data_IF_870512153527
#
_entry.id   IF_870512153527
#
_cell.length_a   1.000
_cell.length_b   1.000
_cell.length_c   1.000
_cell.angle_alpha   90.00
_cell.angle_beta   90.00
_cell.angle_gamma   90.00
#
_symmetry.space_group_name_H-M   'P 1'
#
loop_
_entity.id
_entity.type
_entity.pdbx_description
1 polymer ?
#
# COMPACT_ATOMS: atom_id res chain seq x y z
N UNK A 1 -12.13 3.92 7.31
CA UNK A 1 -11.95 4.85 8.32
C UNK A 1 -10.71 5.99 8.26
N UNK A 2 -9.88 5.31 7.22
CA UNK A 2 -8.35 5.88 7.62
C UNK A 2 -8.15 7.38 7.16
N UNK A 3 -9.34 7.62 5.48
CA UNK A 3 -8.76 8.34 5.10
C UNK A 3 -9.57 9.95 5.89
N UNK A 4 -10.04 9.36 6.87
CA UNK A 4 -10.58 11.24 7.44
C UNK A 4 -9.58 11.54 8.40
N UNK A 5 -8.36 11.40 8.92
CA UNK A 5 -7.16 11.76 9.57
C UNK A 5 -6.57 12.78 8.36
N UNK A 6 -6.37 11.99 6.87
CA UNK A 6 -5.44 12.78 5.91
C UNK A 6 -6.54 14.05 5.59
N UNK A 7 -7.66 14.07 5.60
CA UNK A 7 -8.35 14.96 4.88
C UNK A 7 -8.59 15.85 5.93
N UNK A 8 -9.02 15.76 7.53
CA UNK A 8 -9.09 16.33 8.47
C UNK A 8 -7.88 17.36 8.49
N UNK A 9 -6.46 17.10 8.18
CA UNK A 9 -5.65 17.91 8.17
C UNK A 9 -5.22 18.99 7.16
N UNK A 10 -5.85 18.04 6.04
CA UNK A 10 -6.03 19.23 4.52
C UNK A 10 -7.15 20.06 4.64
N UNK A 11 -8.26 19.77 5.34
CA UNK A 11 -8.75 20.95 5.49
C UNK A 11 -8.67 21.77 6.08
N UNK A 12 -8.16 21.76 7.71
CA UNK A 12 -7.56 22.86 8.38
C UNK A 12 -6.24 23.39 8.14
N UNK A 13 -5.54 23.18 6.90
CA UNK A 13 -4.49 23.22 6.52
C UNK A 13 -4.00 24.91 6.33
N UNK A 14 -4.82 25.92 6.70
CA UNK A 14 -4.76 27.31 7.02
C UNK A 14 -4.59 27.10 8.65
N UNK A 15 -4.72 26.18 9.75
CA UNK A 15 -4.36 26.69 11.26
C UNK A 15 -2.90 25.95 11.42
N UNK A 16 -3.06 24.56 10.41
CA UNK A 16 -1.36 23.95 10.54
C UNK A 16 -0.46 24.85 9.87
N UNK A 17 -0.71 25.74 8.73
CA UNK A 17 0.46 26.81 8.21
C UNK A 17 0.56 27.63 8.99
N UNK A 18 -0.43 28.20 10.14
CA UNK A 18 0.62 28.78 11.44
C UNK A 18 0.97 28.59 12.51
N UNK A 19 1.16 27.14 12.31
CA UNK A 19 1.83 26.51 13.33
C UNK A 19 2.92 25.33 12.90
N UNK A 20 4.18 26.27 11.68
CA UNK A 20 5.01 25.73 11.35
C UNK A 20 5.67 23.91 12.34
N UNK A 21 5.85 24.34 13.31
CA UNK A 21 6.40 23.33 14.37
C UNK A 21 5.46 22.14 14.56
N UNK A 22 4.21 22.50 14.77
CA UNK A 22 3.14 21.57 14.54
C UNK A 22 3.33 20.70 13.13
N UNK A 23 3.12 21.13 11.79
CA UNK A 23 2.89 21.04 10.57
C UNK A 23 4.25 20.22 10.16
N UNK A 24 5.48 20.53 10.74
CA UNK A 24 6.86 19.49 10.22
C UNK A 24 6.64 18.63 11.16
N UNK A 25 5.80 18.19 12.67
CA UNK A 25 6.00 17.20 13.44
C UNK A 25 4.96 16.13 12.41
N UNK A 26 3.97 16.70 11.96
CA UNK A 26 3.21 16.06 11.16
C UNK A 26 4.15 15.13 10.31
N UNK A 27 4.69 15.82 9.32
CA UNK A 27 5.17 15.00 8.47
C UNK A 27 6.78 13.79 9.54
N UNK A 28 6.81 14.39 10.56
CA UNK A 28 7.82 13.78 10.87
C UNK A 28 7.12 12.02 11.46
N UNK A 29 6.09 12.46 12.20
CA UNK A 29 5.24 11.48 12.67
C UNK A 29 4.64 10.31 10.79
N UNK A 30 4.64 11.01 10.20
CA UNK A 30 4.11 10.46 8.56
C UNK A 30 5.17 9.30 8.44
N UNK A 31 6.83 10.03 8.62
CA UNK A 31 7.93 9.31 7.89
C UNK A 31 8.24 8.20 9.09
N UNK A 32 8.23 8.33 10.26
CA UNK A 32 7.98 6.83 11.50
C UNK A 32 7.47 5.99 11.20
N UNK A 33 5.52 6.51 11.04
CA UNK A 33 4.90 5.32 10.74
C UNK A 33 4.95 4.61 9.35
N UNK A 34 5.63 5.16 8.28
CA UNK A 34 5.81 4.63 7.16
C UNK A 34 6.81 3.50 7.38
N UNK A 35 8.11 3.83 7.86
CA UNK A 35 9.17 2.76 7.92
C UNK A 35 8.67 1.42 8.82
N UNK A 36 8.17 2.09 10.11
CA UNK A 36 7.68 1.07 10.77
C UNK A 36 6.83 -0.02 10.45
N UNK A 37 5.54 0.74 9.78
CA UNK A 37 5.20 0.23 9.48
C UNK A 37 5.40 -1.28 8.01
N UNK A 38 6.21 -0.72 7.60
CA UNK A 38 7.06 -1.22 6.28
C UNK A 38 7.54 -2.46 7.17
N UNK A 39 8.79 -2.10 7.86
CA UNK A 39 9.38 -3.24 8.54
C UNK A 39 8.41 -4.24 8.99
N UNK A 40 7.28 -3.65 9.52
CA UNK A 40 6.20 -4.59 10.01
C UNK A 40 5.25 -5.77 9.23
N UNK A 41 4.87 -4.96 7.88
CA UNK A 41 5.03 -5.54 6.93
C UNK A 41 5.50 -6.99 6.34
N UNK A 42 6.74 -6.86 6.34
CA UNK A 42 7.68 -7.74 6.06
C UNK A 42 7.43 -9.09 6.66
N UNK A 43 6.76 -9.27 7.81
CA UNK A 43 7.38 -10.17 8.76
C UNK A 43 6.09 -10.54 8.79
N UNK A 44 5.02 -10.33 8.44
CA UNK A 44 3.79 -10.70 8.93
C UNK A 44 3.46 -11.89 8.09
N UNK A 45 2.75 -13.06 8.69
CA UNK A 45 2.69 -14.42 8.30
C UNK A 45 0.83 -14.26 7.63
N UNK A 46 0.03 -13.13 8.14
CA UNK A 46 -1.34 -13.88 7.63
C UNK A 46 -1.18 -12.21 6.53
N UNK A 47 -1.88 -12.63 5.18
CA UNK A 47 -2.26 -12.06 4.44
C UNK A 47 -2.82 -10.77 4.73
N UNK A 48 -4.05 -10.48 5.27
CA UNK A 48 -5.05 -9.31 5.84
C UNK A 48 -3.87 -7.92 6.60
N UNK A 49 -3.38 -9.46 7.66
CA UNK A 49 -2.23 -8.11 8.74
C UNK A 49 -1.26 -7.70 7.51
N UNK A 50 -0.58 -8.20 6.63
CA UNK A 50 0.42 -7.60 5.29
C UNK A 50 -0.44 -6.37 4.57
N UNK A 51 -1.28 -6.40 4.01
CA UNK A 51 -2.27 -5.70 3.46
C UNK A 51 -3.11 -4.58 4.87
N UNK A 52 -3.20 -4.44 6.32
CA UNK A 52 -3.10 -3.69 6.84
C UNK A 52 -2.14 -2.99 7.28
N UNK A 53 -0.82 -3.11 7.72
CA UNK A 53 0.30 -2.76 7.85
C UNK A 53 0.87 -1.70 6.33
N UNK A 54 0.99 -2.37 5.53
CA UNK A 54 0.84 -0.97 4.33
C UNK A 54 0.21 -0.86 4.00
N UNK A 55 -1.20 -0.62 4.87
CA UNK A 55 -2.30 0.45 4.60
C UNK A 55 -1.92 1.63 5.64
N UNK A 56 -1.14 1.65 6.93
CA UNK A 56 -0.57 2.19 7.87
C UNK A 56 0.46 2.92 7.07
N UNK A 57 1.30 2.11 6.62
CA UNK A 57 2.22 2.30 5.68
C UNK A 57 1.89 3.84 4.92
N UNK A 58 1.30 3.29 3.80
CA UNK A 58 0.73 4.84 2.56
C UNK A 58 0.16 5.97 3.85
N UNK A 59 -0.61 5.75 4.73
CA UNK A 59 -1.43 6.92 5.32
C UNK A 59 -0.05 7.56 6.10
N UNK A 60 1.25 6.92 6.27
CA UNK A 60 2.57 7.56 6.61
C UNK A 60 2.88 8.85 5.55
N UNK A 61 2.88 8.06 4.02
CA UNK A 61 3.45 8.95 3.21
C UNK A 61 2.17 9.82 3.12
N UNK A 62 1.11 9.38 3.40
CA UNK A 62 -0.11 11.00 2.99
C UNK A 62 0.50 11.89 4.54
N UNK A 63 0.54 11.66 5.29
CA UNK A 63 0.81 12.44 6.62
C UNK A 63 2.36 13.46 6.17
N UNK A 64 2.98 12.38 5.94
CA UNK A 64 4.45 13.11 5.38
C UNK A 64 4.24 14.32 4.13
N UNK A 65 3.50 13.85 3.10
CA UNK A 65 3.26 14.90 2.68
C UNK A 65 2.45 15.87 2.65
N UNK A 66 1.31 16.13 3.65
CA UNK A 66 0.99 17.32 4.60
C UNK A 66 1.97 17.75 5.23
N UNK A 67 2.75 17.25 5.55
CA UNK A 67 4.25 17.68 6.62
C UNK A 67 4.89 19.00 5.99
N UNK A 68 5.07 18.54 5.05
CA UNK A 68 5.83 19.45 3.81
C UNK A 68 5.17 20.03 2.90
N UNK A 69 4.30 20.20 3.26
CA UNK A 69 3.27 21.65 2.59
C UNK A 69 2.56 20.91 0.67
N UNK A 70 2.70 19.42 0.54
CA UNK A 70 2.33 18.76 -0.80
C UNK A 70 0.89 18.36 -0.07
N UNK A 71 0.47 19.59 -0.27
CA UNK A 71 -1.48 19.35 -0.16
C UNK A 71 -1.81 18.38 -0.80
N UNK A 72 -2.07 18.97 -2.08
CA UNK A 72 -2.51 18.40 -3.35
C UNK A 72 -2.14 16.91 -3.63
N UNK A 73 -0.54 16.35 -3.27
CA UNK A 73 -0.18 15.17 -3.24
C UNK A 73 -0.22 14.44 -2.58
N UNK A 74 -0.92 14.95 -1.39
CA UNK A 74 -1.36 13.86 -0.40
C UNK A 74 -2.70 13.54 -0.36
N UNK A 75 -3.79 15.02 -1.13
CA UNK A 75 -5.07 14.01 -1.40
C UNK A 75 -5.33 13.34 -3.07
N UNK A 76 -4.33 13.50 -3.96
CA UNK A 76 -4.23 12.27 -4.82
C UNK A 76 -3.56 10.88 -4.11
N UNK A 77 -2.38 11.38 -3.78
CA UNK A 77 -2.32 9.38 -2.85
C UNK A 77 -3.13 8.80 -2.50
N UNK A 78 -4.25 9.82 -1.90
CA UNK A 78 -5.36 9.14 -0.38
C UNK A 78 -6.68 8.29 -1.80
N UNK A 79 -6.56 9.36 -2.73
CA UNK A 79 -7.51 8.54 -4.02
C UNK A 79 -6.72 7.65 -4.58
N UNK A 80 -5.60 7.41 -5.08
CA UNK A 80 -4.74 6.15 -5.52
C UNK A 80 -4.73 5.27 -4.79
N UNK A 81 -4.70 5.25 -3.21
CA UNK A 81 -4.44 4.72 -2.39
C UNK A 81 -5.71 3.76 -2.40
N UNK A 82 -7.01 4.49 -2.09
CA UNK A 82 -8.45 3.94 -2.11
C UNK A 82 -8.41 2.84 -3.25
N UNK A 83 -7.92 2.97 -4.23
CA UNK A 83 -8.45 2.08 -5.68
C UNK A 83 -7.28 1.02 -5.80
N UNK A 84 -6.18 1.30 -5.47
CA UNK A 84 -5.63 -0.24 -5.14
C UNK A 84 -5.76 -1.03 -3.94
N UNK A 85 -5.98 -0.70 -2.95
CA UNK A 85 -6.08 -1.19 -1.46
C UNK A 85 -7.61 -1.52 -1.82
N UNK A 86 -8.55 -1.01 -2.18
CA UNK A 86 -9.65 -1.97 -2.52
C UNK A 86 -9.47 -3.47 -3.28
N UNK A 87 -8.61 -2.97 -4.45
CA UNK A 87 -8.56 -4.06 -5.41
C UNK A 87 -7.96 -5.51 -4.24
N UNK A 88 -6.46 -5.16 -3.83
CA UNK A 88 -5.78 -6.06 -2.93
C UNK A 88 -6.29 -6.57 -1.66
N UNK A 89 -7.51 -5.18 -0.85
CA UNK A 89 -8.43 -5.89 0.08
C UNK A 89 -9.34 -7.47 -0.59
N UNK A 90 -10.01 -6.92 -1.60
CA UNK A 90 -11.20 -7.67 -2.46
C UNK A 90 -10.40 -9.02 -3.00
N UNK A 91 -9.12 -9.01 -3.71
CA UNK A 91 -8.36 -10.23 -4.27
C UNK A 91 -8.08 -10.89 -2.78
N UNK A 92 -7.35 -10.47 -2.14
CA UNK A 92 -7.02 -10.92 -1.09
C UNK A 92 -8.50 -11.79 0.12
N UNK A 93 -9.70 -11.45 -0.18
CA UNK A 93 -10.89 -11.77 0.52
C UNK A 93 -10.84 -13.16 -0.34
N UNK A 94 -10.97 -12.83 -1.51
CA UNK A 94 -10.98 -13.97 -2.65
C UNK A 94 -9.64 -15.34 -2.53
N UNK A 95 -8.90 -14.80 -2.38
CA UNK A 95 -7.72 -16.40 -2.38
C UNK A 95 -8.14 -16.54 -0.93
N UNK A 96 -8.33 -16.06 0.41
CA UNK A 96 -8.62 -16.83 2.00
C UNK A 96 -9.77 -17.57 1.09
N UNK A 97 -10.57 -17.13 0.55
CA UNK A 97 -12.24 -18.24 0.42
C UNK A 97 -11.40 -19.14 -0.51
N UNK A 98 -10.59 -18.98 -1.21
CA UNK A 98 -10.51 -20.01 -2.02
C UNK A 98 -9.22 -21.66 -1.48
N UNK A 99 -8.91 -20.93 -0.11
CA UNK A 99 -8.52 -21.74 0.47
C UNK A 99 -8.48 -21.93 1.68
N UNK A 100 -10.25 -21.91 1.84
CA UNK A 100 -10.83 -22.59 2.61
C UNK A 100 -10.62 -21.95 3.82
N UNK A 101 -10.53 -20.64 4.04
CA UNK A 101 -10.67 -19.73 4.90
C UNK A 101 -8.89 -19.76 5.33
N UNK A 102 -8.07 -20.09 4.65
CA UNK A 102 -6.82 -19.89 5.39
C UNK A 102 -6.21 -18.75 5.04
N UNK A 103 -5.47 -18.07 5.77
CA UNK A 103 -4.94 -16.75 5.54
C UNK A 103 -3.63 -16.44 5.90
N UNK A 104 -3.04 -18.05 6.37
CA UNK A 104 -1.46 -17.97 6.59
C UNK A 104 -0.79 -18.13 4.95
N UNK A 105 0.06 -17.13 4.55
CA UNK A 105 0.71 -17.65 3.20
C UNK A 105 1.72 -18.66 3.06
N UNK A 106 2.12 -18.83 4.05
CA UNK A 106 3.11 -19.64 3.80
C UNK A 106 2.58 -21.22 3.84
N UNK A 107 1.01 -21.75 4.05
CA UNK A 107 0.34 -22.24 3.76
C UNK A 107 -0.36 -22.50 2.55
N UNK A 108 -0.28 -20.98 1.94
CA UNK A 108 -0.43 -20.96 0.63
C UNK A 108 0.32 -21.54 -0.93
N UNK A 109 0.41 -21.08 -1.84
CA UNK A 109 1.31 -21.31 -3.03
C UNK A 109 1.00 -21.90 -4.15
N UNK A 110 1.59 -21.82 -4.86
CA UNK A 110 1.21 -21.88 -6.47
C UNK A 110 -0.25 -21.74 -7.36
N UNK A 111 -0.75 -20.54 -6.51
CA UNK A 111 -1.98 -20.68 -6.96
C UNK A 111 -2.30 -19.64 -8.05
N UNK A 112 -1.12 -18.90 -9.08
CA UNK A 112 -1.14 -18.44 -10.01
C UNK A 112 -2.02 -19.24 -11.50
N UNK A 113 -2.31 -20.75 -11.20
CA UNK A 113 -3.05 -21.73 -11.97
C UNK A 113 -4.18 -21.68 -11.62
N UNK A 114 -4.39 -21.69 -10.59
CA UNK A 114 -5.63 -22.44 -10.19
C UNK A 114 -6.57 -20.73 -10.22
N UNK A 115 -6.36 -19.63 -9.85
CA UNK A 115 -6.75 -18.47 -9.77
C UNK A 115 -5.89 -17.28 -10.57
N UNK A 116 -6.75 -17.21 -11.66
CA UNK A 116 -5.54 -16.57 -12.50
C UNK A 116 -6.11 -14.80 -12.79
N UNK A 117 -7.34 -14.96 -12.52
CA UNK A 117 -8.18 -13.79 -12.54
C UNK A 117 -7.30 -12.46 -10.82
N UNK A 118 -7.38 -13.51 -9.97
CA UNK A 118 -7.50 -13.09 -8.70
C UNK A 118 -5.85 -12.63 -8.71
N UNK A 119 -4.97 -13.78 -9.01
CA UNK A 119 -3.52 -13.42 -9.10
C UNK A 119 -2.93 -11.77 -10.21
N UNK A 120 -4.06 -11.71 -11.51
CA UNK A 120 -3.60 -10.97 -12.16
C UNK A 120 -3.88 -9.22 -11.73
N UNK A 121 -5.51 -9.49 -10.25
CA UNK A 121 -5.64 -8.63 -9.35
C UNK A 121 -4.61 -7.86 -8.47
N UNK A 122 -3.74 -8.75 -8.07
CA UNK A 122 -2.76 -8.81 -6.69
C UNK A 122 -1.70 -8.31 -7.35
N UNK A 123 -1.26 -8.84 -8.83
CA UNK A 123 0.01 -8.06 -9.88
C UNK A 123 -0.56 -6.22 -9.55
N UNK A 124 -1.83 -6.14 -10.60
CA UNK A 124 -2.06 -4.99 -10.83
C UNK A 124 -2.39 -4.08 -9.40
N UNK A 125 -2.92 -4.38 -8.67
CA UNK A 125 -2.32 -4.00 -6.90
C UNK A 125 -1.41 -3.47 -6.09
N UNK A 126 -0.46 -4.65 -6.75
CA UNK A 126 0.70 -4.71 -6.41
C UNK A 126 1.80 -4.04 -6.38
N UNK A 127 1.97 -3.79 -8.27
CA UNK A 127 2.67 -2.99 -8.46
C UNK A 127 2.43 -1.94 -8.60
N UNK A 128 0.87 -1.29 -8.26
CA UNK A 128 0.34 -0.01 -7.63
C UNK A 128 1.16 0.46 -6.47
N UNK A 129 0.78 -0.41 -5.79
CA UNK A 129 1.54 -0.67 -4.07
C UNK A 129 2.52 -0.09 -4.20
N UNK A 130 3.61 -0.45 -5.00
CA UNK A 130 5.40 -0.96 -5.41
C UNK A 130 5.44 -0.04 -5.85
N UNK A 131 4.69 1.17 -6.55
CA UNK A 131 4.94 2.36 -7.07
C UNK A 131 6.25 2.03 -8.54
N UNK A 132 5.13 0.93 -9.29
CA UNK A 132 6.08 1.08 -10.64
C UNK A 132 6.04 1.29 -11.13
N UNK A 133 7.30 2.23 -11.85
CA UNK A 133 7.47 3.72 -12.57
C UNK A 133 6.30 2.97 -14.14
N UNK A 134 5.84 5.00 -14.38
CA UNK A 134 5.08 4.57 -15.72
C UNK A 134 3.97 4.24 -16.09
N UNK A 135 3.26 3.12 -15.43
CA UNK A 135 2.14 2.17 -15.95
C UNK A 135 1.14 2.51 -14.84
N UNK A 136 1.73 3.01 -13.57
CA UNK A 136 1.08 3.27 -12.05
C UNK A 136 0.65 4.17 -11.72
N UNK A 137 -0.35 4.53 -11.23
CA UNK A 137 -1.09 5.74 -10.26
C UNK A 137 -0.30 5.81 -9.09
N UNK A 138 0.30 4.92 -8.56
CA UNK A 138 0.31 4.63 -7.85
C UNK A 138 2.22 5.27 -7.08
N UNK A 139 2.98 5.39 -8.70
CA UNK A 139 4.30 5.78 -8.79
C UNK A 139 3.82 7.28 -8.90
N UNK A 140 3.22 7.71 -9.92
CA UNK A 140 2.71 9.19 -9.92
C UNK A 140 2.41 9.80 -8.48
N UNK A 141 1.69 9.28 -8.18
CA UNK A 141 1.15 10.31 -6.55
C UNK A 141 2.81 9.80 -5.74
N UNK A 142 3.26 9.07 -5.22
CA UNK A 142 4.71 8.75 -4.39
C UNK A 142 5.45 9.82 -4.96
N UNK A 143 5.75 9.90 -6.19
CA UNK A 143 6.95 11.06 -6.56
C UNK A 143 6.23 12.25 -6.55
N UNK A 144 5.26 12.64 -6.83
CA UNK A 144 4.55 14.22 -6.20
C UNK A 144 5.22 14.22 -5.07
N UNK A 145 4.63 13.26 -3.78
CA UNK A 145 5.06 13.62 -2.51
C UNK A 145 6.51 13.73 -2.41
N UNK A 146 7.44 12.82 -2.85
CA UNK A 146 8.90 12.91 -3.04
C UNK A 146 9.34 14.63 -3.78
N UNK A 147 8.80 14.57 -4.29
CA UNK A 147 9.13 15.68 -5.59
C UNK A 147 8.58 17.17 -4.40
N UNK A 148 7.46 16.81 -3.58
CA UNK A 148 7.44 17.87 -2.61
C UNK A 148 7.95 18.00 -1.66
N UNK A 149 8.46 16.81 -1.10
CA UNK A 149 9.28 17.21 -0.16
C UNK A 149 10.72 17.30 -0.24
N UNK A 150 11.20 17.48 -1.47
CA UNK A 150 12.81 17.93 -2.27
C UNK A 150 12.60 19.28 -2.34
N UNK A 151 11.35 19.81 -3.34
CA UNK A 151 11.30 21.21 -3.27
C UNK A 151 10.96 21.89 -2.04
N UNK A 152 10.69 21.51 -0.82
CA UNK A 152 10.41 21.98 -0.01
C UNK A 152 11.55 22.06 1.21
N UNK A 153 12.92 21.48 0.42
CA UNK A 153 14.18 21.91 1.30
C UNK A 153 13.91 20.29 2.64
N UNK A 154 12.81 19.63 3.09
CA UNK A 154 12.78 18.48 3.67
C UNK A 154 13.38 16.95 3.31
N UNK A 155 15.23 17.32 2.89
CA UNK A 155 15.36 16.34 2.68
C UNK A 155 15.84 14.77 3.01
N UNK A 156 15.71 14.93 4.45
CA UNK A 156 15.34 13.67 5.09
C UNK A 156 14.21 12.92 5.58
N UNK A 157 12.96 14.09 4.81
CA UNK A 157 11.97 12.83 5.33
C UNK A 157 11.58 12.50 3.47
N UNK A 158 12.57 13.30 2.53
CA UNK A 158 12.44 12.68 1.47
C UNK A 158 13.23 10.95 1.38
N UNK A 159 14.13 11.19 1.78
CA UNK A 159 14.98 10.21 2.18
C UNK A 159 14.18 8.67 2.86
N UNK A 160 13.63 9.40 3.72
CA UNK A 160 12.87 8.17 4.83
C UNK A 160 11.58 7.80 3.67
N UNK A 161 10.69 8.35 2.93
CA UNK A 161 10.29 8.16 1.86
C UNK A 161 10.63 6.91 1.13
N UNK A 162 11.44 7.20 0.32
CA UNK A 162 12.36 6.73 -0.59
C UNK A 162 12.71 5.10 0.24
N UNK A 163 13.11 4.77 1.17
CA UNK A 163 13.37 3.59 2.24
C UNK A 163 12.30 3.16 1.74
N UNK A 164 10.85 3.91 2.45
CA UNK A 164 9.53 3.79 2.63
C UNK A 164 9.18 2.55 1.34
N UNK A 165 9.49 3.60 0.24
CA UNK A 165 9.16 2.59 -1.17
C UNK A 165 9.90 1.39 -1.49
N UNK A 166 11.20 1.46 -1.29
CA UNK A 166 11.59 0.61 -1.36
C UNK A 166 11.20 -0.91 0.03
N UNK A 167 11.00 -0.74 0.58
CA UNK A 167 10.26 -1.49 2.02
C UNK A 167 8.57 -1.79 1.07
N UNK A 168 7.81 -0.93 0.70
CA UNK A 168 6.89 -1.28 0.41
C UNK A 168 7.00 -2.28 -1.33
N UNK A 169 7.97 -2.43 -1.66
CA UNK A 169 8.68 -2.94 -3.28
C UNK A 169 8.32 -4.48 -2.56
N UNK A 170 9.92 -4.41 -1.46
CA UNK A 170 10.04 -5.65 -1.06
C UNK A 170 8.99 -7.00 -0.30
N UNK A 171 7.94 -6.22 0.86
CA UNK A 171 6.99 -6.77 1.46
C UNK A 171 5.74 -7.47 0.56
N UNK A 172 5.69 -6.36 -0.52
CA UNK A 172 4.42 -6.52 -1.51
C UNK A 172 5.19 -7.45 -2.41
N UNK A 173 5.76 -7.68 -3.12
CA UNK A 173 6.44 -8.84 -4.09
C UNK A 173 6.94 -9.65 -3.17
N UNK A 174 7.27 -10.35 -2.29
CA UNK A 174 7.64 -11.35 -1.36
C UNK A 174 5.64 -12.02 -0.82
N UNK A 175 4.92 -11.09 -0.28
CA UNK A 175 3.55 -11.63 -0.23
C UNK A 175 2.94 -12.56 -2.02
N UNK A 176 3.23 -11.72 -3.20
CA UNK A 176 3.04 -11.92 -4.14
C UNK A 176 3.50 -13.33 -4.41
N UNK A 177 5.05 -13.27 -4.26
CA UNK A 177 5.60 -14.78 -4.66
C UNK A 177 5.00 -15.96 -3.62
N UNK A 178 5.28 -15.85 -2.33
CA UNK A 178 4.78 -16.51 -1.30
C UNK A 178 3.48 -17.22 -1.76
N UNK A 179 2.31 -16.39 -1.88
CA UNK A 179 0.86 -16.63 -2.29
C UNK A 179 1.12 -17.24 -3.23
N UNK A 180 1.76 -16.57 -4.94
CA UNK A 180 0.86 -17.23 -6.16
C UNK A 180 2.27 -18.20 -6.63
N UNK A 181 2.92 -18.18 -6.32
CA UNK A 181 4.51 -19.25 -6.79
C UNK A 181 4.87 -19.63 -6.38
N UNK A 182 5.92 -20.92 -6.24
CA UNK A 182 6.24 -22.16 -5.51
C UNK A 182 5.43 -23.38 -5.84
N UNK A 183 5.34 -24.20 -4.52
CA UNK A 183 4.57 -25.14 -4.59
C UNK A 183 3.51 -25.05 -3.81
N UNK A 184 1.99 -25.44 -4.41
CA UNK A 184 0.73 -25.67 -4.15
C UNK A 184 0.39 -26.60 -2.76
N UNK A 185 0.26 -25.67 -1.53
CA UNK A 185 0.09 -26.60 -0.87
C UNK A 185 -1.41 -26.86 -0.29
N UNK A 186 -2.38 -26.04 -0.77
CA UNK A 186 -3.71 -26.00 -0.54
C UNK A 186 -4.32 -25.76 -2.07
N UNK A 187 -4.76 -27.81 -2.17
CA UNK A 187 -5.57 -26.97 -4.01
C UNK A 187 -7.14 -26.41 -3.14
N UNK A 188 -6.57 -25.22 -4.31
CA UNK A 188 -7.84 -23.92 -4.32
C UNK A 188 -8.98 -24.45 -5.09
N UNK A 189 -9.68 -24.44 -4.91
CA UNK A 189 -11.08 -24.69 -5.45
C UNK A 189 -11.46 -23.38 -6.20
N UNK A 190 -11.47 -23.12 -7.30
CA UNK A 190 -12.27 -21.80 -8.27
C UNK A 190 -14.03 -21.75 -7.87
N UNK A 191 -14.27 -20.54 -7.14
CA UNK A 191 -15.31 -19.58 -6.76
C UNK A 191 -16.07 -20.38 -7.84
N UNK A 192 -17.71 -20.79 -7.87
CA UNK A 192 -18.46 -20.85 -8.45
C UNK A 192 -18.90 -19.29 -8.82
N UNK A 193 -18.94 -18.77 -9.81
CA UNK A 193 -19.58 -17.55 -11.11
C UNK A 193 -18.88 -17.08 -11.93
N UNK A 194 -19.46 -16.24 -12.13
CA UNK A 194 -19.34 -15.49 -13.49
C UNK A 194 -18.36 -15.00 -13.46
N UNK A 195 -17.07 -14.61 -12.66
CA UNK A 195 -16.25 -14.12 -12.22
C UNK A 195 -15.10 -15.47 -12.66
N UNK A 196 -15.10 -16.47 -12.61
CA UNK A 196 -14.09 -17.74 -13.04
C UNK A 196 -14.23 -18.01 -14.64
N UNK A 197 -15.19 -17.68 -15.21
CA UNK A 197 -15.29 -18.19 -16.46
C UNK A 197 -14.27 -17.23 -17.51
N UNK A 198 -13.42 -16.50 -17.22
CA UNK A 198 -12.04 -16.28 -17.52
C UNK A 198 -11.41 -17.36 -17.70
N UNK A 199 -11.07 -18.26 -18.47
CA UNK A 199 -9.66 -19.44 -19.30
C UNK A 199 -9.37 -18.62 -20.04
#
# INVERSE_FOLDING_TARGET
>A
MVTAGVYLIARTHGLFLMTPEILHLVGIIGAITLVMAGFAALVQTDIKRVLAYSTMSQIGYMFLALGVQAWDAAIFHLMTHAFFKALLFLASGSVILACHHEQNIFKMGGLRKSIPLVYACFLVGGAALSALPLVTAGFFSKDEILAGAMANGHINLMVAGLVGAFMTSLYTFRMIFIVFHGKEQIHAHAGKGITHHLR
#
